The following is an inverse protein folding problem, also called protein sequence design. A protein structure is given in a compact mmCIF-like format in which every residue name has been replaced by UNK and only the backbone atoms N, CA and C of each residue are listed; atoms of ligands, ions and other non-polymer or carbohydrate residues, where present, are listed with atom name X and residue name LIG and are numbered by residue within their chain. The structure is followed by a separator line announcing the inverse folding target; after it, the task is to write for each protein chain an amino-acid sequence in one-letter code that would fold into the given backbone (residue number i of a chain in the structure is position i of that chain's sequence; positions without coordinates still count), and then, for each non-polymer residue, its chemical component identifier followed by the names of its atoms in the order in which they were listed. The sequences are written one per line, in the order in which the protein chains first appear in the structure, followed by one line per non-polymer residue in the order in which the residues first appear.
data_IF_871835357485
#
_entry.id   IF_871835357485
#
_cell.length_a   1.000
_cell.length_b   1.000
_cell.length_c   1.000
_cell.angle_alpha   90.00
_cell.angle_beta   90.00
_cell.angle_gamma   90.00
#
_symmetry.space_group_name_H-M   'P 1'
#
loop_
_entity.id
_entity.type
_entity.pdbx_description
1 polymer ?
#
# COMPACT_ATOMS: atom_id res chain seq x y z
N UNK A 1 3.68 37.00 22.80
CA UNK A 1 2.41 36.96 22.96
C UNK A 1 1.63 37.08 21.87
N UNK A 2 2.05 37.21 20.47
CA UNK A 2 1.50 37.14 18.88
C UNK A 2 1.57 35.61 18.94
N UNK A 3 2.18 34.95 19.00
CA UNK A 3 2.75 33.51 18.98
C UNK A 3 1.59 32.97 20.11
N UNK A 4 1.63 33.15 21.33
CA UNK A 4 0.25 32.46 21.83
C UNK A 4 -0.96 32.81 21.29
N UNK A 5 -1.17 34.15 20.82
CA UNK A 5 -2.38 34.11 20.55
C UNK A 5 -3.00 33.63 19.07
N UNK A 6 -1.67 33.44 18.17
CA UNK A 6 -1.93 32.49 17.26
C UNK A 6 -2.33 30.87 17.24
N UNK A 7 -1.55 30.33 18.79
CA UNK A 7 -1.51 29.08 18.90
C UNK A 7 -3.04 28.83 19.76
N UNK A 8 -3.54 29.70 20.02
CA UNK A 8 -5.00 30.00 20.39
C UNK A 8 -5.95 30.07 19.43
N UNK A 9 -5.85 29.07 18.60
CA UNK A 9 -6.94 28.87 17.57
C UNK A 9 -8.19 28.75 17.84
N UNK A 10 -8.79 29.98 18.36
CA UNK A 10 -10.38 30.83 18.69
C UNK A 10 -10.22 32.12 18.04
N UNK A 11 -11.63 32.30 18.04
CA UNK A 11 -11.82 33.55 17.63
C UNK A 11 -11.04 34.64 18.44
N UNK A 12 -10.82 34.85 19.67
CA UNK A 12 -10.56 35.35 20.95
C UNK A 12 -9.11 35.21 20.38
N UNK A 13 -8.27 34.56 20.18
CA UNK A 13 -6.88 34.25 19.71
C UNK A 13 -6.27 35.17 18.79
N UNK A 14 -7.64 35.33 17.33
CA UNK A 14 -7.49 35.93 16.30
C UNK A 14 -7.72 37.56 16.61
N UNK A 15 -8.62 37.85 17.57
CA UNK A 15 -9.03 38.85 17.80
C UNK A 15 -7.73 39.71 18.54
N UNK A 16 -7.14 39.20 19.28
CA UNK A 16 -5.86 39.30 19.94
C UNK A 16 -4.75 39.45 19.02
N UNK A 17 -4.35 38.86 18.24
CA UNK A 17 -3.46 39.16 16.97
C UNK A 17 -3.93 40.09 16.26
N UNK A 18 -4.81 40.30 15.65
CA UNK A 18 -5.22 41.38 15.09
C UNK A 18 -5.15 42.74 15.84
N UNK A 19 -5.56 42.97 17.10
CA UNK A 19 -5.50 44.24 17.77
C UNK A 19 -4.12 44.00 17.93
N UNK A 20 -2.87 43.30 18.34
CA UNK A 20 -1.37 43.18 18.63
C UNK A 20 -0.59 44.10 17.17
N UNK A 21 -1.50 43.95 16.11
CA UNK A 21 -0.97 43.89 14.79
C UNK A 21 -1.57 45.83 14.23
N UNK A 22 -2.96 45.88 14.95
CA UNK A 22 -3.44 47.40 14.70
C UNK A 22 -2.47 48.51 15.69
N UNK A 23 -2.57 48.02 16.88
CA UNK A 23 -1.58 48.84 17.92
C UNK A 23 -0.18 49.36 17.45
N UNK A 24 0.54 47.77 16.99
CA UNK A 24 1.77 48.08 16.86
C UNK A 24 2.10 47.78 15.00
N UNK A 25 1.31 47.97 14.37
CA UNK A 25 2.02 47.82 12.41
C UNK A 25 3.39 47.16 12.59
N UNK A 26 4.01 47.47 12.41
CA UNK A 26 5.22 47.16 11.64
C UNK A 26 6.18 46.68 12.78
N UNK A 27 6.19 47.57 13.67
CA UNK A 27 7.27 47.47 14.96
C UNK A 27 6.88 46.13 15.74
N UNK A 28 5.66 45.28 15.86
CA UNK A 28 5.46 43.94 16.22
C UNK A 28 6.31 43.15 15.54
N UNK A 29 7.16 42.59 16.16
CA UNK A 29 8.27 41.67 15.59
C UNK A 29 7.23 39.90 15.42
N UNK A 30 7.11 39.93 14.00
CA UNK A 30 6.62 38.85 13.06
C UNK A 30 7.72 38.04 12.96
N UNK A 31 8.15 36.83 13.94
CA UNK A 31 8.92 35.41 13.48
C UNK A 31 8.17 34.70 12.53
N UNK A 32 8.85 33.84 11.84
CA UNK A 32 9.37 32.99 11.08
C UNK A 32 7.81 31.52 11.75
N UNK A 33 8.33 31.17 12.99
CA UNK A 33 7.51 30.76 14.11
C UNK A 33 6.00 31.02 14.36
N UNK A 34 5.96 32.03 14.26
CA UNK A 34 4.51 32.84 14.22
C UNK A 34 3.57 32.60 12.83
N UNK A 35 4.14 32.87 11.89
CA UNK A 35 3.84 32.60 10.42
C UNK A 35 3.77 31.17 9.92
N UNK A 36 4.23 30.19 10.73
CA UNK A 36 4.07 28.62 10.81
C UNK A 36 2.88 28.25 11.55
N UNK A 37 3.04 28.75 12.49
CA UNK A 37 1.61 28.78 13.43
C UNK A 37 0.79 29.35 13.14
N UNK A 38 0.26 30.19 12.73
CA UNK A 38 -0.92 31.17 11.55
C UNK A 38 -0.74 29.81 10.50
N UNK A 39 -0.19 29.43 9.76
CA UNK A 39 -0.54 28.12 8.56
C UNK A 39 -0.86 26.97 8.91
N UNK A 40 -0.60 26.69 10.30
CA UNK A 40 -1.05 25.61 10.20
C UNK A 40 -2.09 25.40 11.26
N UNK A 41 -2.95 26.56 11.44
CA UNK A 41 -4.19 26.23 11.77
C UNK A 41 -5.02 25.42 10.96
N UNK A 42 -6.08 24.60 11.68
CA UNK A 42 -6.93 23.88 11.07
C UNK A 42 -8.69 24.32 11.20
N UNK A 43 -8.73 25.63 11.79
CA UNK A 43 -9.83 25.87 12.23
C UNK A 43 -10.67 26.62 11.35
N UNK A 44 -12.21 26.52 11.15
CA UNK A 44 -13.17 27.11 10.05
C UNK A 44 -13.59 28.79 10.29
N UNK A 45 -12.21 29.61 11.24
CA UNK A 45 -12.38 31.45 10.92
C UNK A 45 -11.51 31.47 10.05
N UNK A 46 -11.68 33.08 10.18
CA UNK A 46 -10.29 34.07 9.36
C UNK A 46 -8.95 33.26 9.91
N UNK A 47 -8.07 32.77 8.76
CA UNK A 47 -6.99 32.69 9.09
C UNK A 47 -6.22 33.40 9.91
N UNK A 48 -5.48 33.38 11.07
CA UNK A 48 -4.02 33.98 11.38
C UNK A 48 -3.62 34.28 10.59
N UNK A 49 -3.27 33.54 9.00
CA UNK A 49 -2.47 33.79 7.95
C UNK A 49 -2.75 35.21 7.29
N UNK A 50 -4.36 34.83 6.95
CA UNK A 50 -5.06 35.62 6.17
C UNK A 50 -4.64 37.52 7.19
N UNK A 51 -4.93 37.24 8.88
CA UNK A 51 -4.80 38.88 9.15
C UNK A 51 -3.39 38.73 9.16
N UNK A 52 -2.43 38.26 9.21
CA UNK A 52 -0.84 38.29 9.31
C UNK A 52 -0.79 39.28 7.31
N UNK A 53 -1.34 38.54 6.35
CA UNK A 53 -1.33 38.97 4.96
C UNK A 53 -1.97 40.54 5.22
N UNK A 54 -2.71 40.80 5.71
CA UNK A 54 -3.52 42.11 5.65
C UNK A 54 -3.01 43.21 6.26
N UNK A 55 -2.40 42.89 7.41
CA UNK A 55 -1.69 43.84 8.49
C UNK A 55 -0.23 44.02 7.85
N UNK A 56 0.60 43.22 7.17
CA UNK A 56 1.90 43.09 6.74
C UNK A 56 1.88 43.43 5.25
N UNK A 57 2.82 44.27 5.52
CA UNK A 57 3.11 44.33 3.43
C UNK A 57 4.32 43.32 2.57
N UNK A 58 5.14 43.19 3.84
CA UNK A 58 6.05 41.93 3.57
C UNK A 58 6.30 40.64 4.46
N UNK A 59 5.71 39.61 4.16
CA UNK A 59 6.14 38.44 5.18
C UNK A 59 7.49 37.47 4.96
N UNK A 60 7.93 37.27 5.23
CA UNK A 60 9.48 35.87 5.28
C UNK A 60 8.29 34.93 5.41
N UNK A 61 8.45 34.52 4.30
CA UNK A 61 7.62 33.67 4.02
C UNK A 61 9.25 31.96 3.71
N UNK A 62 9.49 31.57 4.63
CA UNK A 62 10.73 30.39 5.20
C UNK A 62 10.23 29.06 4.43
N UNK A 63 11.01 28.20 3.82
CA UNK A 63 10.68 26.68 3.83
C UNK A 63 9.90 25.86 4.98
N UNK A 64 9.96 27.10 6.15
CA UNK A 64 9.74 26.05 7.24
C UNK A 64 7.69 26.38 6.97
N UNK A 65 7.69 27.96 6.50
CA UNK A 65 6.00 28.71 6.79
C UNK A 65 5.52 27.53 5.64
N UNK A 66 6.65 27.00 4.09
CA UNK A 66 5.87 26.38 3.43
C UNK A 66 5.37 24.98 3.32
N UNK A 67 6.22 24.50 4.37
CA UNK A 67 6.02 23.58 5.05
C UNK A 67 4.79 23.03 5.72
N UNK A 68 4.10 24.15 6.64
CA UNK A 68 3.08 24.18 7.37
C UNK A 68 1.78 24.59 6.41
N UNK A 69 2.45 25.27 5.48
CA UNK A 69 1.41 25.29 4.18
C UNK A 69 0.82 24.33 3.58
N UNK A 70 1.93 23.23 3.36
CA UNK A 70 1.94 22.27 2.36
C UNK A 70 0.99 21.20 3.28
N UNK A 71 1.69 20.84 4.47
CA UNK A 71 0.84 19.86 5.37
C UNK A 71 -0.85 20.27 5.44
N UNK A 72 -0.96 21.55 5.27
CA UNK A 72 -2.40 21.92 6.15
C UNK A 72 -3.51 21.35 4.93
N UNK A 73 -4.00 20.23 5.41
CA UNK A 73 -5.03 19.25 4.37
C UNK A 73 -6.14 20.68 4.21
N UNK A 74 -6.56 21.43 5.24
CA UNK A 74 -7.91 21.92 5.10
C UNK A 74 -8.02 23.17 3.85
N UNK A 75 -6.53 23.66 4.46
CA UNK A 75 -6.24 25.89 3.45
C UNK A 75 -5.57 25.59 2.97
N UNK A 76 -4.32 24.91 2.52
CA UNK A 76 -3.47 24.54 1.95
C UNK A 76 -3.46 25.32 0.40
N UNK A 77 -4.17 25.03 -0.61
CA UNK A 77 -4.93 25.57 -1.81
C UNK A 77 -5.16 27.41 -1.63
N UNK A 78 -5.92 27.76 -0.23
CA UNK A 78 -6.34 28.72 -0.20
C UNK A 78 -4.77 29.93 0.50
N UNK A 79 -4.70 29.09 0.91
CA UNK A 79 -3.12 29.83 1.22
C UNK A 79 -1.92 29.73 0.48
N UNK A 80 -1.73 29.02 -0.63
CA UNK A 80 -1.05 29.24 -1.88
C UNK A 80 -1.42 30.28 -2.69
N UNK A 81 -3.00 30.23 -2.84
CA UNK A 81 -3.45 31.34 -3.64
C UNK A 81 -3.32 32.99 -3.15
N UNK A 82 -2.93 32.62 -1.79
CA UNK A 82 -3.11 34.33 -1.24
C UNK A 82 -1.37 34.52 -1.33
N UNK A 83 -0.46 33.57 -1.34
CA UNK A 83 0.52 33.61 -1.44
C UNK A 83 1.36 34.33 -2.50
N UNK A 84 0.45 33.68 -3.55
CA UNK A 84 0.50 34.19 -5.08
C UNK A 84 0.09 35.45 -5.17
N UNK A 85 -0.88 35.91 -4.70
CA UNK A 85 -1.65 36.94 -4.90
C UNK A 85 -0.96 37.94 -4.15
N UNK A 86 0.00 38.03 -2.97
CA UNK A 86 0.67 38.56 -2.75
C UNK A 86 2.29 38.84 -3.66
N UNK A 87 2.26 38.25 -4.84
CA UNK A 87 3.49 37.90 -5.33
C UNK A 87 4.86 37.60 -4.46
N UNK A 88 4.12 36.53 -3.48
CA UNK A 88 5.23 35.65 -2.82
C UNK A 88 5.77 34.67 -3.21
N UNK A 89 7.29 34.63 -3.94
CA UNK A 89 8.48 33.74 -4.47
C UNK A 89 7.83 32.20 -3.61
N UNK A 90 7.73 30.97 -4.55
CA UNK A 90 7.23 29.71 -3.84
C UNK A 90 8.01 29.34 -4.45
N UNK A 91 9.15 28.75 -3.70
CA UNK A 91 10.37 27.63 -4.07
C UNK A 91 9.61 26.02 -3.50
N UNK A 92 9.60 25.70 -4.55
CA UNK A 92 8.88 24.40 -3.61
C UNK A 92 10.32 23.08 -3.95
N UNK A 93 11.07 23.17 -2.40
CA UNK A 93 12.06 22.11 -2.43
C UNK A 93 11.87 20.37 -2.47
N UNK A 94 12.43 19.32 -2.47
CA UNK A 94 11.72 18.11 -2.58
C UNK A 94 11.33 17.66 -0.89
N UNK A 95 11.47 18.68 -0.21
CA UNK A 95 10.82 18.41 1.52
C UNK A 95 9.62 19.22 1.09
N UNK A 96 9.36 20.29 0.53
CA UNK A 96 7.92 20.71 0.89
C UNK A 96 6.93 19.93 -0.49
N UNK A 97 7.58 19.12 -1.34
CA UNK A 97 6.95 18.34 -2.57
C UNK A 97 6.78 17.65 -2.24
N UNK A 98 7.58 16.50 -1.53
CA UNK A 98 7.15 14.99 0.07
C UNK A 98 6.01 15.61 0.45
N UNK A 99 5.92 16.99 1.13
CA UNK A 99 4.81 17.34 1.86
C UNK A 99 3.44 17.68 1.30
N UNK A 100 3.48 17.95 0.23
CA UNK A 100 2.48 18.42 -0.91
C UNK A 100 1.76 16.98 -1.32
N UNK A 101 2.52 15.98 -1.63
CA UNK A 101 1.96 14.60 -1.84
C UNK A 101 1.40 14.19 -1.08
N UNK A 102 2.24 13.62 0.04
CA UNK A 102 1.35 13.26 1.46
C UNK A 102 0.51 13.26 2.10
N UNK A 103 0.22 15.00 1.63
CA UNK A 103 -1.20 15.78 2.67
C UNK A 103 -2.54 14.89 1.07
N UNK A 104 -4.04 14.84 2.56
CA UNK A 104 -4.69 14.05 2.01
C UNK A 104 -5.35 14.75 0.59
N UNK A 105 -5.02 15.93 0.44
CA UNK A 105 -5.67 17.10 -0.74
C UNK A 105 -4.24 17.07 -1.77
N UNK A 106 -3.38 16.03 -2.04
CA UNK A 106 -2.09 16.72 -2.60
C UNK A 106 -2.27 16.73 -4.03
N UNK A 107 -3.18 15.92 -5.17
CA UNK A 107 -4.04 16.08 -6.32
C UNK A 107 -4.07 17.79 -6.49
N UNK A 108 -5.07 17.73 -5.65
CA UNK A 108 -5.32 19.65 -6.00
C UNK A 108 -4.42 20.62 -5.59
N UNK A 109 -3.60 20.11 -4.64
CA UNK A 109 -2.39 20.98 -4.37
C UNK A 109 -1.08 20.89 -5.27
N UNK A 110 -1.30 20.17 -5.91
CA UNK A 110 0.22 19.81 -7.54
C UNK A 110 -0.63 20.68 -8.49
N UNK A 111 -2.17 20.28 -8.77
CA UNK A 111 -3.05 21.07 -9.71
C UNK A 111 -2.68 22.61 -9.34
N UNK A 112 -2.75 23.20 -8.44
CA UNK A 112 -2.45 24.40 -8.07
C UNK A 112 -1.24 24.96 -8.56
N UNK A 113 -0.11 24.23 -7.87
CA UNK A 113 1.17 24.42 -8.45
C UNK A 113 1.09 24.51 -9.91
N UNK A 114 0.71 23.88 -11.04
CA UNK A 114 0.87 23.90 -12.26
C UNK A 114 0.20 24.65 -12.86
N UNK A 115 -0.98 25.30 -12.26
CA UNK A 115 -1.92 26.26 -12.76
C UNK A 115 -1.07 27.70 -12.47
N UNK A 116 0.10 27.74 -11.74
CA UNK A 116 0.89 28.92 -11.09
C UNK A 116 2.08 28.92 -11.63
N UNK A 117 2.47 27.96 -12.23
CA UNK A 117 3.02 27.75 -13.01
C UNK A 117 4.36 27.90 -11.88
N UNK A 118 4.31 27.05 -10.90
CA UNK A 118 5.17 26.62 -9.98
C UNK A 118 6.33 25.52 -10.11
N UNK A 119 7.31 26.00 -10.34
CA UNK A 119 8.19 24.74 -10.68
C UNK A 119 8.43 23.98 -9.60
N UNK A 120 8.18 22.41 -9.55
CA UNK A 120 8.77 21.30 -8.63
C UNK A 120 9.46 20.33 -8.69
N UNK A 121 10.17 19.82 -8.08
CA UNK A 121 10.89 18.70 -8.20
C UNK A 121 10.07 17.27 -8.20
N UNK A 122 10.56 16.02 -8.94
CA UNK A 122 9.84 14.71 -9.08
C UNK A 122 10.74 13.92 -9.29
N UNK A 123 11.36 13.05 -7.67
CA UNK A 123 12.21 12.39 -7.41
C UNK A 123 11.75 10.93 -7.35
N UNK A 124 12.86 9.73 -7.32
CA UNK A 124 11.97 9.07 -7.25
C UNK A 124 10.83 8.58 -5.03
N UNK A 125 11.95 9.55 -4.27
CA UNK A 125 10.93 9.55 -3.23
C UNK A 125 9.32 10.08 -3.35
N UNK A 126 9.41 11.45 -4.17
CA UNK A 126 8.33 11.68 -4.58
C UNK A 126 7.30 11.12 -5.50
N UNK A 127 7.73 10.14 -6.16
CA UNK A 127 6.95 8.97 -6.65
C UNK A 127 6.63 7.73 -5.67
N UNK A 128 7.29 7.48 -4.71
CA UNK A 128 7.21 6.35 -4.01
C UNK A 128 6.30 7.11 -3.04
N UNK A 129 5.87 8.50 -2.47
CA UNK A 129 5.41 9.37 -1.53
C UNK A 129 3.80 9.01 -2.41
N UNK A 130 3.10 9.44 -3.80
CA UNK A 130 2.79 9.69 -4.63
C UNK A 130 1.62 8.19 -4.94
N UNK A 131 2.73 7.08 -5.20
CA UNK A 131 1.93 5.53 -5.09
C UNK A 131 1.33 5.17 -3.78
N UNK A 132 1.60 5.88 -2.71
CA UNK A 132 0.74 5.54 -1.38
C UNK A 132 0.09 6.58 -0.95
N UNK A 133 -0.33 7.58 -1.94
CA UNK A 133 -1.51 8.39 -1.55
C UNK A 133 -2.69 8.02 -1.77
N UNK A 134 -4.13 8.51 -1.60
CA UNK A 134 -5.32 8.27 -2.16
C UNK A 134 -5.68 8.49 -3.10
N UNK A 135 -5.13 9.61 -3.84
CA UNK A 135 -5.00 10.44 -4.80
C UNK A 135 -4.30 9.89 -5.75
N UNK A 136 -3.04 9.25 -5.53
CA UNK A 136 -1.68 8.72 -6.29
C UNK A 136 -1.78 8.13 -7.28
N UNK A 137 -2.87 7.55 -8.09
CA UNK A 137 -3.86 7.65 -9.45
C UNK A 137 -3.60 9.54 -10.41
N UNK A 138 -4.12 9.77 -9.77
CA UNK A 138 -4.08 10.92 -10.12
C UNK A 138 -3.13 11.71 -10.31
N UNK A 139 -2.35 12.15 -8.95
CA UNK A 139 -0.88 12.30 -9.00
C UNK A 139 0.01 11.57 -10.04
N UNK A 140 -0.15 10.55 -9.84
CA UNK A 140 0.93 9.77 -10.93
C UNK A 140 0.98 10.46 -12.43
N UNK A 141 -0.13 10.09 -12.57
CA UNK A 141 -0.79 11.22 -14.21
C UNK A 141 0.00 12.28 -14.62
N UNK A 142 -0.13 12.88 -13.30
CA UNK A 142 -0.01 14.35 -13.43
C UNK A 142 1.53 14.69 -14.23
N UNK A 143 2.31 13.42 -13.31
CA UNK A 143 3.98 14.01 -13.27
C UNK A 143 4.25 12.74 -14.70
N UNK A 144 4.17 11.77 -15.02
CA UNK A 144 3.58 11.62 -16.64
C UNK A 144 3.61 12.27 -17.75
N UNK A 145 2.52 13.28 -17.65
CA UNK A 145 2.15 14.10 -18.53
C UNK A 145 2.93 15.25 -18.68
N UNK A 146 3.73 15.70 -17.45
CA UNK A 146 4.26 16.65 -17.64
C UNK A 146 5.90 16.43 -17.74
N UNK A 147 6.15 15.23 -18.48
CA UNK A 147 7.75 14.99 -19.16
C UNK A 147 8.66 14.76 -18.28
N UNK A 148 8.61 14.62 -16.75
CA UNK A 148 9.81 13.82 -16.07
C UNK A 148 10.51 13.26 -16.81
N UNK A 149 12.23 13.20 -16.58
CA UNK A 149 12.67 12.09 -17.08
C UNK A 149 13.19 11.12 -16.04
N UNK A 150 12.41 10.74 -15.51
CA UNK A 150 12.21 9.92 -14.53
C UNK A 150 12.00 8.19 -14.23
N UNK A 151 13.88 7.99 -14.05
CA UNK A 151 13.63 6.22 -14.49
C UNK A 151 13.21 6.13 -13.21
N UNK A 152 12.64 4.81 -13.54
CA UNK A 152 11.73 3.78 -12.96
C UNK A 152 12.46 2.97 -12.49
N UNK A 153 12.77 2.79 -11.37
CA UNK A 153 13.49 1.75 -10.52
C UNK A 153 12.64 0.60 -10.10
N UNK A 154 13.19 -0.38 -9.34
CA UNK A 154 12.18 -1.59 -9.10
C UNK A 154 11.97 -1.23 -8.22
N UNK A 155 12.09 -0.43 -6.74
CA UNK A 155 11.23 0.09 -6.07
C UNK A 155 10.14 0.79 -5.96
N UNK A 156 10.52 1.64 -7.32
CA UNK A 156 8.99 2.83 -7.39
C UNK A 156 8.00 1.62 -8.56
N UNK A 157 8.37 0.57 -9.16
CA UNK A 157 7.40 -0.24 -9.54
C UNK A 157 6.83 -1.10 -8.35
N UNK A 158 7.92 -1.75 -7.46
CA UNK A 158 7.11 -2.98 -6.65
C UNK A 158 5.98 -1.68 -6.12
N UNK A 159 6.67 -0.74 -5.50
CA UNK A 159 5.09 0.31 -4.97
C UNK A 159 3.88 0.69 -5.85
N UNK A 160 4.25 0.80 -6.88
CA UNK A 160 3.02 1.24 -8.26
C UNK A 160 2.18 0.00 -8.65
N UNK A 161 2.56 -1.43 -8.68
CA UNK A 161 2.09 -2.52 -8.50
C UNK A 161 1.11 -2.88 -7.52
N UNK A 162 1.76 -2.67 -6.32
CA UNK A 162 1.30 -2.69 -5.15
C UNK A 162 -0.14 -1.79 -4.67
N UNK A 163 0.19 -0.81 -5.26
CA UNK A 163 -0.95 0.47 -4.45
C UNK A 163 -1.67 0.69 -5.19
N UNK A 164 -1.39 1.09 -6.94
CA UNK A 164 -2.28 1.58 -7.69
C UNK A 164 -3.62 1.02 -8.50
N UNK A 165 -3.90 1.27 -9.08
CA UNK A 165 -5.34 0.32 -9.70
C UNK A 165 -4.67 -0.23 -11.05
N UNK A 166 -5.31 -1.14 -11.73
CA UNK A 166 -4.53 -1.30 -12.99
C UNK A 166 -4.95 -0.67 -14.40
N UNK A 167 -6.19 0.23 -13.83
CA UNK A 167 -6.06 1.23 -14.84
C UNK A 167 -5.33 2.55 -15.18
N UNK A 168 -4.80 2.70 -14.01
CA UNK A 168 -3.40 3.38 -13.86
C UNK A 168 -1.68 2.83 -13.74
N UNK A 169 -1.98 1.85 -13.80
CA UNK A 169 -0.57 0.59 -13.92
C UNK A 169 -0.36 0.14 -15.39
N UNK A 170 -1.64 0.16 -16.40
CA UNK A 170 -1.14 -0.18 -17.63
C UNK A 170 -0.76 0.90 -18.12
N UNK A 171 -1.80 1.95 -18.52
CA UNK A 171 -0.60 3.46 -19.19
C UNK A 171 0.23 3.19 -18.48
N UNK A 172 1.02 3.91 -17.51
CA UNK A 172 2.01 3.80 -16.70
C UNK A 172 2.98 3.24 -17.26
N UNK A 173 2.57 1.85 -17.28
CA UNK A 173 3.60 0.97 -18.01
C UNK A 173 4.04 1.18 -19.86
N UNK A 174 2.78 1.36 -20.41
CA UNK A 174 3.07 1.42 -21.46
C UNK A 174 4.01 2.64 -21.86
N UNK A 175 3.73 3.90 -20.81
CA UNK A 175 4.26 5.20 -21.37
C UNK A 175 5.61 5.19 -20.53
N UNK A 176 6.04 4.39 -19.53
CA UNK A 176 7.69 4.66 -19.39
C UNK A 176 8.21 3.61 -20.63
N UNK A 177 7.85 2.97 -21.12
CA UNK A 177 8.06 1.81 -21.89
C UNK A 177 8.38 2.41 -22.98
N UNK A 178 7.73 3.38 -23.40
CA UNK A 178 8.34 4.52 -24.67
C UNK A 178 9.43 5.09 -24.42
N UNK A 179 10.43 5.22 -23.42
CA UNK A 179 11.51 6.01 -22.70
C UNK A 179 12.66 5.44 -22.25
N UNK A 180 12.11 4.12 -21.67
CA UNK A 180 12.89 3.09 -20.83
C UNK A 180 12.67 1.75 -21.60
N UNK A 181 13.52 1.13 -22.15
CA UNK A 181 14.15 -0.13 -22.75
C UNK A 181 13.52 -1.04 -21.56
N UNK A 182 14.76 -1.04 -20.94
CA UNK A 182 14.28 -2.06 -19.64
C UNK A 182 13.44 -1.90 -18.71
N UNK A 183 12.41 -1.64 -18.45
CA UNK A 183 11.35 -2.06 -17.21
C UNK A 183 12.05 -3.02 -15.97
N UNK A 184 12.13 -2.13 -14.92
CA UNK A 184 12.37 -3.24 -13.79
C UNK A 184 11.43 -4.12 -13.50
N UNK A 185 10.80 -5.07 -14.19
CA UNK A 185 10.31 -5.68 -13.87
C UNK A 185 10.49 -7.06 -13.46
N UNK A 186 10.75 -7.08 -12.48
CA UNK A 186 11.24 -8.45 -11.73
C UNK A 186 10.28 -9.70 -11.06
N UNK A 187 10.95 -10.87 -10.15
CA UNK A 187 9.96 -11.53 -9.41
C UNK A 187 9.55 -11.03 -8.12
N UNK A 188 10.31 -10.28 -7.50
CA UNK A 188 10.09 -9.14 -6.77
C UNK A 188 8.69 -8.23 -7.12
N UNK A 189 8.80 -7.64 -8.03
CA UNK A 189 7.62 -6.55 -8.75
C UNK A 189 6.39 -7.50 -8.69
N UNK A 190 6.77 -8.95 -9.36
CA UNK A 190 5.64 -9.72 -9.81
C UNK A 190 4.95 -9.91 -8.12
N UNK A 191 5.75 -10.49 -6.77
CA UNK A 191 5.62 -10.69 -5.71
C UNK A 191 4.60 -9.72 -5.10
N UNK A 192 4.95 -8.47 -5.54
CA UNK A 192 4.69 -7.14 -4.54
C UNK A 192 3.40 -6.84 -5.38
N UNK A 193 3.06 -7.39 -6.83
CA UNK A 193 1.27 -7.10 -7.40
C UNK A 193 0.58 -7.79 -7.19
N UNK A 194 1.29 -9.20 -6.39
CA UNK A 194 0.16 -10.33 -6.23
C UNK A 194 -0.31 -9.79 -4.19
N UNK A 195 0.38 -8.81 -3.91
CA UNK A 195 -0.30 -8.18 -2.92
C UNK A 195 -1.26 -7.08 -2.82
N UNK A 196 -1.80 -6.61 -4.39
CA UNK A 196 -2.60 -5.86 -4.85
C UNK A 196 -3.76 -5.88 -4.39
N UNK A 197 -4.37 -5.20 -3.61
CA UNK A 197 -5.90 -4.99 -2.79
C UNK A 197 -7.33 -4.46 -4.03
N UNK A 198 -6.77 -4.06 -4.99
CA UNK A 198 -8.04 -4.02 -5.65
C UNK A 198 -7.86 -4.35 -7.03
N UNK A 199 -6.94 -4.72 -7.70
CA UNK A 199 -6.51 -4.75 -9.11
C UNK A 199 -5.39 -6.13 -9.37
N UNK A 200 -5.00 -6.82 -8.09
CA UNK A 200 -3.68 -8.35 -8.45
C UNK A 200 -3.82 -8.70 -9.62
N UNK A 201 -5.20 -9.67 -10.09
CA UNK A 201 -5.24 -10.37 -10.70
C UNK A 201 -4.73 -9.34 -12.70
N UNK A 202 -5.68 -8.65 -12.61
CA UNK A 202 -4.93 -7.77 -13.79
C UNK A 202 -3.60 -7.32 -13.66
N UNK A 203 -3.12 -6.58 -13.18
CA UNK A 203 -1.65 -6.17 -12.72
C UNK A 203 -0.64 -7.92 -12.79
N UNK A 204 -1.06 -8.66 -12.75
CA UNK A 204 -0.48 -10.28 -12.35
C UNK A 204 -0.44 -10.62 -14.14
N UNK A 205 -1.81 -10.16 -14.87
CA UNK A 205 -1.84 -10.86 -16.07
C UNK A 205 -0.59 -9.83 -17.08
N UNK A 206 -0.81 -8.63 -16.76
CA UNK A 206 -0.19 -7.58 -17.25
C UNK A 206 1.43 -7.67 -16.95
N UNK A 207 2.07 -7.63 -16.25
CA UNK A 207 2.98 -8.01 -15.83
C UNK A 207 3.82 -9.30 -16.60
N UNK A 208 2.97 -9.72 -16.47
CA UNK A 208 3.63 -11.90 -17.13
C UNK A 208 3.23 -11.54 -18.85
N UNK A 209 2.01 -10.64 -19.07
CA UNK A 209 2.26 -10.35 -20.55
C UNK A 209 3.26 -9.14 -21.07
N UNK A 210 4.14 -8.78 -20.27
CA UNK A 210 5.37 -7.47 -20.33
C UNK A 210 6.04 -8.21 -20.70
N UNK A 211 6.86 -9.78 -19.51
CA UNK A 211 7.41 -9.69 -19.34
C UNK A 211 7.28 -12.10 -19.38
N UNK A 212 7.27 -12.40 -20.74
CA UNK A 212 6.59 -13.58 -20.72
C UNK A 212 8.04 -14.72 -20.25
N UNK A 213 9.04 -14.13 -20.18
CA UNK A 213 10.30 -15.19 -19.62
C UNK A 213 10.46 -15.05 -18.09
N UNK A 214 9.04 -14.40 -17.17
CA UNK A 214 9.55 -13.99 -15.87
C UNK A 214 8.90 -15.22 -15.12
N UNK A 215 10.04 -15.46 -14.02
CA UNK A 215 10.36 -16.45 -13.53
C UNK A 215 9.27 -16.70 -12.02
N UNK A 216 8.45 -17.74 -12.14
CA UNK A 216 7.79 -17.23 -11.31
C UNK A 216 8.93 -18.39 -9.71
N UNK A 217 8.62 -17.51 -8.07
CA UNK A 217 9.38 -17.90 -7.68
C UNK A 217 8.49 -18.30 -6.29
N UNK A 218 8.50 -18.82 -5.54
CA UNK A 218 8.40 -19.79 -4.06
C UNK A 218 7.75 -18.19 -3.48
N UNK A 219 7.99 -17.08 -3.11
CA UNK A 219 7.78 -15.92 -2.92
C UNK A 219 6.71 -15.52 -3.71
N UNK A 220 6.53 -15.28 -4.65
CA UNK A 220 5.01 -15.09 -5.84
C UNK A 220 3.89 -15.93 -5.42
N UNK A 221 4.47 -17.33 -5.09
CA UNK A 221 3.31 -18.27 -4.96
C UNK A 221 2.97 -17.77 -3.62
N UNK A 222 3.81 -17.67 -2.62
CA UNK A 222 3.51 -17.54 -1.13
C UNK A 222 2.93 -16.12 -1.35
N UNK A 223 2.86 -15.15 -1.72
CA UNK A 223 2.01 -13.80 -1.44
C UNK A 223 1.22 -13.85 -2.49
N UNK A 224 0.88 -14.63 -3.29
CA UNK A 224 -0.25 -15.14 -4.15
C UNK A 224 -1.16 -15.50 -3.02
N UNK A 225 -1.01 -16.57 -1.75
CA UNK A 225 -1.53 -17.44 -1.06
C UNK A 225 -1.79 -16.61 0.26
N UNK A 226 -1.35 -15.72 0.51
CA UNK A 226 -1.29 -14.58 1.84
C UNK A 226 -2.55 -13.62 1.07
N UNK A 227 -3.02 -13.30 -0.40
CA UNK A 227 -4.03 -12.23 -0.64
C UNK A 227 -5.41 -12.85 -0.42
N UNK A 228 -5.96 -12.38 0.56
CA UNK A 228 -7.52 -12.45 1.27
C UNK A 228 -8.54 -12.66 0.20
N UNK A 229 -8.46 -11.43 -0.83
CA UNK A 229 -9.54 -10.92 -1.75
C UNK A 229 -9.30 -12.07 -2.92
N UNK A 230 -8.08 -11.83 -3.63
CA UNK A 230 -8.05 -12.76 -5.02
C UNK A 230 -6.93 -14.05 -5.33
N UNK A 231 -6.54 -14.48 -3.97
CA UNK A 231 -5.29 -15.22 -3.79
C UNK A 231 -5.51 -16.29 -4.99
N UNK A 232 -6.80 -17.21 -4.63
CA UNK A 232 -7.31 -18.17 -5.05
C UNK A 232 -7.15 -18.05 -6.89
N UNK A 233 -7.58 -16.63 -7.38
CA UNK A 233 -8.08 -16.33 -8.72
C UNK A 233 -6.01 -15.97 -9.46
N UNK A 234 -5.46 -15.18 -8.36
CA UNK A 234 -3.64 -15.17 -8.35
C UNK A 234 -3.35 -16.49 -9.06
N UNK A 235 -3.95 -17.65 -8.26
CA UNK A 235 -2.96 -18.82 -7.90
C UNK A 235 -3.31 -19.75 -9.14
N UNK A 236 -4.12 -19.03 -9.87
CA UNK A 236 -4.76 -19.93 -11.14
C UNK A 236 -4.21 -19.26 -12.31
N UNK A 237 -4.18 -17.89 -12.46
CA UNK A 237 -2.90 -17.02 -13.52
C UNK A 237 -1.61 -18.05 -13.12
N UNK A 238 -1.29 -17.78 -12.36
CA UNK A 238 0.26 -18.27 -12.21
C UNK A 238 0.22 -19.94 -12.72
N UNK A 239 -0.92 -20.59 -12.39
CA UNK A 239 -0.51 -22.14 -12.46
C UNK A 239 -1.02 -22.07 -14.23
N UNK A 240 -1.93 -21.13 -14.92
CA UNK A 240 -2.13 -21.03 -16.45
C UNK A 240 -0.56 -20.77 -16.89
N UNK A 241 -0.06 -19.94 -16.41
CA UNK A 241 1.09 -19.17 -16.65
C UNK A 241 2.67 -20.26 -16.60
N UNK A 242 2.47 -20.84 -15.39
CA UNK A 242 3.70 -22.25 -15.34
C UNK A 242 3.42 -23.67 -15.10
N UNK A 243 3.74 -24.34 -15.64
CA UNK A 243 3.31 -25.66 -15.79
C UNK A 243 4.17 -26.32 -14.12
N UNK A 244 5.28 -25.53 -13.95
CA UNK A 244 5.78 -26.24 -12.39
C UNK A 244 5.65 -24.71 -11.75
N UNK A 245 5.29 -24.47 -10.49
CA UNK A 245 4.97 -24.04 -9.68
C UNK A 245 5.87 -24.40 -8.43
N UNK A 246 6.70 -23.30 -7.75
CA UNK A 246 7.57 -23.65 -6.77
C UNK A 246 6.82 -23.93 -5.54
N UNK A 247 6.35 -24.72 -5.56
CA UNK A 247 4.90 -24.93 -4.35
C UNK A 247 6.06 -25.82 -3.10
N UNK A 248 6.47 -25.11 -2.30
CA UNK A 248 6.93 -25.20 -0.65
C UNK A 248 6.13 -26.22 0.20
N UNK A 249 7.15 -26.71 1.43
CA UNK A 249 6.22 -26.64 2.68
C UNK A 249 5.81 -25.57 3.21
N UNK A 250 6.33 -24.31 2.89
CA UNK A 250 6.16 -23.31 3.66
C UNK A 250 4.79 -22.35 2.84
N UNK A 251 4.88 -22.15 1.48
CA UNK A 251 3.63 -22.48 0.92
C UNK A 251 2.31 -22.85 1.31
N UNK A 252 2.60 -24.27 1.25
CA UNK A 252 1.69 -24.98 2.23
C UNK A 252 0.96 -24.57 3.02
N UNK A 253 2.19 -24.89 4.26
CA UNK A 253 1.50 -24.15 5.94
C UNK A 253 1.44 -22.47 5.42
N UNK A 254 1.32 -21.66 5.13
CA UNK A 254 0.85 -20.05 4.94
C UNK A 254 -1.11 -20.35 4.60
N UNK A 255 -1.19 -21.44 3.20
CA UNK A 255 -2.28 -21.61 3.06
C UNK A 255 -2.58 -22.09 4.21
N UNK A 256 -2.45 -23.46 4.62
CA UNK A 256 -2.75 -23.86 5.99
C UNK A 256 -3.70 -23.18 7.09
N UNK A 257 -2.35 -22.13 7.48
CA UNK A 257 -2.65 -21.02 8.56
C UNK A 257 -3.42 -20.03 7.98
N UNK A 258 -4.30 -20.09 6.82
CA UNK A 258 -5.00 -18.83 6.82
C UNK A 258 -6.69 -18.64 7.39
N UNK A 259 -6.77 -17.31 7.92
CA UNK A 259 -7.69 -16.98 8.42
C UNK A 259 -8.74 -16.64 7.31
N UNK A 260 -8.44 -17.06 6.12
CA UNK A 260 -9.30 -16.46 5.39
C UNK A 260 -10.57 -17.21 4.69
N UNK A 261 -12.17 -17.68 4.05
CA UNK A 261 -12.86 -18.05 3.95
C UNK A 261 -12.63 -19.49 3.76
N UNK A 262 -12.67 -20.61 4.52
CA UNK A 262 -12.17 -21.99 4.33
C UNK A 262 -12.75 -22.50 3.41
N UNK A 263 -13.73 -22.09 2.73
CA UNK A 263 -13.88 -22.50 0.90
C UNK A 263 -13.11 -21.92 0.27
N UNK A 264 -12.71 -20.72 0.10
CA UNK A 264 -11.44 -20.48 -0.78
C UNK A 264 -9.85 -21.18 -0.19
N UNK A 265 -9.74 -21.33 1.29
CA UNK A 265 -8.46 -21.79 1.40
C UNK A 265 -8.57 -23.82 0.98
N UNK A 266 -9.82 -24.46 0.91
CA UNK A 266 -9.66 -25.79 0.56
C UNK A 266 -9.67 -25.60 -1.52
N UNK A 267 -10.33 -24.66 -1.64
CA UNK A 267 -10.36 -24.25 -3.52
C UNK A 267 -8.96 -24.48 -3.77
N UNK A 268 -7.88 -23.09 -3.07
CA UNK A 268 -6.40 -22.82 -3.71
C UNK A 268 -5.75 -24.33 -3.19
N UNK A 269 -5.91 -25.22 -2.04
CA UNK A 269 -4.78 -26.64 -1.82
C UNK A 269 -5.23 -27.39 -2.57
N UNK A 270 -6.87 -27.49 -3.25
CA UNK A 270 -6.79 -28.55 -3.83
C UNK A 270 -6.74 -28.43 -5.51
N UNK A 271 -6.70 -27.05 -6.13
CA UNK A 271 -6.07 -26.73 -6.81
C UNK A 271 -4.48 -26.64 -6.91
N UNK A 272 -3.93 -26.46 -6.11
CA UNK A 272 -2.41 -27.13 -5.97
C UNK A 272 -1.67 -28.45 -6.16
N UNK A 273 -2.51 -29.27 -5.40
CA UNK A 273 -2.47 -30.62 -5.32
C UNK A 273 -2.64 -31.50 -6.27
N UNK A 274 -3.78 -30.79 -7.48
CA UNK A 274 -3.89 -31.36 -8.85
C UNK A 274 -3.20 -30.73 -9.66
N UNK A 275 -2.56 -29.56 -9.55
CA UNK A 275 -1.30 -29.03 -10.33
C UNK A 275 0.04 -29.78 -10.27
N UNK A 276 0.59 -30.21 -8.93
CA UNK A 276 1.37 -30.97 -8.49
C UNK A 276 1.49 -32.38 -8.03
N UNK A 277 1.92 -33.55 -8.83
CA UNK A 277 2.04 -34.49 -7.77
C UNK A 277 2.96 -35.16 -6.66
N UNK A 278 3.94 -34.05 -6.57
CA UNK A 278 4.96 -35.03 -5.62
C UNK A 278 4.98 -33.44 -4.38
N UNK A 279 3.84 -33.23 -3.92
CA UNK A 279 3.64 -31.90 -3.11
C UNK A 279 4.62 -32.15 -1.56
N UNK A 280 4.95 -31.33 -0.91
CA UNK A 280 5.67 -31.64 -0.32
C UNK A 280 5.05 -31.56 1.35
N UNK A 281 3.63 -32.24 1.42
CA UNK A 281 2.98 -31.99 2.62
C UNK A 281 3.91 -33.24 3.75
N UNK A 282 4.38 -31.97 4.65
CA UNK A 282 5.00 -32.41 5.89
C UNK A 282 4.30 -32.55 7.01
N UNK A 283 4.54 -32.96 8.58
CA UNK A 283 3.82 -32.55 9.41
C UNK A 283 3.55 -31.56 9.75
N UNK A 284 4.41 -30.85 9.60
CA UNK A 284 4.36 -29.05 9.79
C UNK A 284 2.91 -28.62 9.17
N UNK A 285 2.88 -28.75 7.77
CA UNK A 285 1.73 -28.69 7.15
C UNK A 285 0.06 -29.15 7.62
N UNK A 286 0.24 -30.40 7.84
CA UNK A 286 -0.97 -30.55 8.46
C UNK A 286 -1.20 -30.45 10.41
N UNK A 287 0.38 -30.41 10.99
CA UNK A 287 -0.08 -29.82 12.00
C UNK A 287 -0.84 -28.03 12.10
N UNK A 288 -0.54 -27.22 11.12
CA UNK A 288 -0.99 -26.23 10.87
C UNK A 288 -2.41 -26.20 10.45
N UNK A 289 -2.67 -27.20 9.44
CA UNK A 289 -4.05 -27.11 9.28
C UNK A 289 -5.16 -27.89 10.25
N UNK A 290 -4.78 -28.65 11.26
CA UNK A 290 -5.02 -29.04 12.67
C UNK A 290 -5.37 -27.51 13.51
N UNK A 291 -4.28 -26.68 13.35
CA UNK A 291 -4.85 -25.38 14.10
C UNK A 291 -5.75 -24.48 13.71
N UNK A 292 -5.67 -24.93 12.70
CA UNK A 292 -6.83 -23.55 11.72
C UNK A 292 -8.78 -24.22 12.19
N UNK A 293 -8.46 -23.54 13.12
CA UNK A 293 -10.65 -23.20 13.43
C UNK A 293 -11.14 -22.92 12.38
N UNK A 294 -10.78 -22.39 11.17
CA UNK A 294 -11.91 -22.29 10.46
C UNK A 294 -12.32 -23.34 9.10
N UNK A 295 -11.00 -24.00 9.41
CA UNK A 295 -11.16 -24.89 7.99
C UNK A 295 -10.24 -26.33 8.28
N UNK A 296 -9.89 -26.10 9.58
CA UNK A 296 -8.86 -27.31 9.89
C UNK A 296 -9.54 -29.04 9.23
N UNK A 297 -10.57 -29.18 9.53
CA UNK A 297 -10.95 -30.18 9.17
C UNK A 297 -11.09 -30.71 8.03
N UNK A 298 -11.52 -30.13 6.82
CA UNK A 298 -11.36 -29.80 5.67
C UNK A 298 -10.00 -29.89 5.25
N UNK A 299 -9.24 -28.68 5.57
CA UNK A 299 -7.51 -28.86 5.04
C UNK A 299 -7.49 -30.70 5.43
N UNK A 300 -7.23 -30.91 6.14
CA UNK A 300 -6.84 -32.49 6.57
C UNK A 300 -7.13 -33.02 5.69
N UNK A 301 -8.73 -33.07 5.51
CA UNK A 301 -9.33 -34.10 4.80
C UNK A 301 -9.21 -33.73 3.19
N UNK A 302 -8.92 -32.58 2.45
CA UNK A 302 -8.44 -32.78 1.37
C UNK A 302 -6.77 -33.18 1.15
N UNK A 303 -5.82 -32.91 1.98
CA UNK A 303 -4.17 -33.35 1.87
C UNK A 303 -4.43 -35.08 2.12
N UNK A 304 -5.07 -35.34 3.11
CA UNK A 304 -5.60 -37.23 2.58
C UNK A 304 -5.50 -38.01 1.93
N UNK A 305 -6.89 -37.30 1.25
CA UNK A 305 -7.52 -37.85 0.26
C UNK A 305 -6.35 -37.65 -1.07
N UNK A 306 -5.75 -36.05 -1.16
CA UNK A 306 -4.74 -36.75 -2.27
C UNK A 306 -3.46 -37.32 -1.80
N UNK A 307 -2.86 -37.39 -0.54
CA UNK A 307 -2.11 -38.46 0.23
C UNK A 307 -2.03 -40.30 -0.67
N UNK A 308 -3.32 -40.57 -0.45
CA UNK A 308 -4.17 -41.97 -0.54
C UNK A 308 -4.06 -42.02 -1.87
N UNK A 309 -4.85 -41.29 -2.61
CA UNK A 309 -4.68 -41.27 -3.95
C UNK A 309 -3.77 -41.45 -4.58
N UNK A 310 -2.56 -41.19 -3.96
CA UNK A 310 -1.39 -41.45 -3.96
C UNK A 310 -0.54 -42.91 -3.75
N UNK A 311 -0.77 -43.29 -2.86
CA UNK A 311 -0.74 -44.15 -1.90
C UNK A 311 0.59 -44.37 -1.05
N UNK A 312 0.63 -42.80 -0.53
CA UNK A 312 0.97 -42.34 0.23
C UNK A 312 0.55 -42.20 1.62
N UNK A 313 1.09 -42.46 2.86
CA UNK A 313 0.47 -41.93 4.16
C UNK A 313 1.03 -40.64 4.54
N UNK A 314 -0.43 -40.24 5.29
CA UNK A 314 -0.10 -38.70 6.01
C UNK A 314 1.04 -38.60 6.68
N UNK A 315 1.24 -37.92 6.90
CA UNK A 315 2.46 -37.39 7.84
C UNK A 315 2.25 -37.31 9.19
N UNK A 316 1.62 -38.13 9.97
CA UNK A 316 0.86 -38.26 11.45
C UNK A 316 1.47 -38.51 12.56
N UNK A 317 2.15 -37.73 13.57
CA UNK A 317 2.29 -38.25 15.36
C UNK A 317 1.12 -37.97 15.87
N UNK A 318 1.66 -38.82 17.19
CA UNK A 318 0.76 -38.94 18.32
C UNK A 318 -0.06 -37.90 18.73
N UNK A 319 1.22 -37.04 18.99
CA UNK A 319 1.09 -35.31 19.46
C UNK A 319 0.50 -34.21 18.79
N UNK A 320 0.35 -34.46 17.21
CA UNK A 320 -0.41 -34.00 16.24
C UNK A 320 -1.91 -33.71 16.29
N UNK A 321 -2.02 -34.78 16.60
CA UNK A 321 -3.54 -35.93 17.03
C UNK A 321 -4.07 -35.26 18.60
N UNK A 322 -3.20 -35.02 19.40
CA UNK A 322 -3.59 -34.72 20.31
C UNK A 322 -4.28 -33.21 20.48
N UNK A 323 -3.09 -32.46 19.97
CA UNK A 323 -3.15 -30.90 19.84
C UNK A 323 -4.19 -29.80 18.89
N UNK A 324 -4.37 -30.98 17.68
CA UNK A 324 -5.17 -30.75 16.55
C UNK A 324 -6.89 -30.90 17.29
N UNK A 325 -6.96 -31.85 17.89
CA UNK A 325 -8.08 -32.50 18.78
C UNK A 325 -8.42 -31.28 20.18
N UNK A 326 -7.67 -30.74 20.59
CA UNK A 326 -8.03 -30.04 21.44
C UNK A 326 -8.21 -28.59 21.60
N UNK A 327 -7.55 -28.07 20.33
CA UNK A 327 -8.60 -26.93 19.93
C UNK A 327 -8.79 -26.99 18.81
N UNK A 328 -9.53 -27.80 18.34
CA UNK A 328 -10.75 -27.49 17.43
C UNK A 328 -12.12 -27.57 18.29
N UNK A 329 -12.99 -26.88 17.62
CA UNK A 329 -14.89 -26.63 17.38
C UNK A 329 -14.87 -28.06 17.53
N UNK A 330 -14.85 -28.68 16.37
CA UNK A 330 -15.27 -30.25 15.75
C UNK A 330 -14.76 -31.42 16.08
N UNK A 331 -14.12 -31.63 17.54
CA UNK A 331 -13.38 -32.62 17.95
C UNK A 331 -13.40 -33.89 17.76
N UNK A 332 -15.27 -34.03 17.63
CA UNK A 332 -15.77 -35.58 17.40
C UNK A 332 -15.14 -35.75 15.98
N UNK A 333 -15.39 -35.00 14.38
CA UNK A 333 -15.04 -35.09 13.16
C UNK A 333 -13.62 -35.42 13.05
N UNK A 334 -12.61 -34.92 13.64
CA UNK A 334 -10.94 -34.40 13.13
C UNK A 334 -10.61 -35.94 14.11
N UNK A 335 -11.68 -36.47 15.26
CA UNK A 335 -11.14 -37.75 15.94
C UNK A 335 -11.33 -38.73 14.99
N UNK A 336 -12.54 -38.93 14.70
CA UNK A 336 -13.28 -39.61 13.85
C UNK A 336 -12.29 -40.15 12.34
N UNK A 337 -11.87 -39.11 11.79
CA UNK A 337 -10.87 -38.76 10.36
C UNK A 337 -9.42 -39.29 10.74
N UNK A 338 -8.81 -38.72 11.66
CA UNK A 338 -7.44 -39.13 12.06
C UNK A 338 -7.51 -40.63 12.55
N UNK A 339 -8.42 -41.25 13.19
CA UNK A 339 -8.36 -42.56 13.09
C UNK A 339 -8.34 -43.74 12.27
N UNK A 340 -9.47 -42.89 11.06
CA UNK A 340 -9.58 -43.17 10.04
C UNK A 340 -8.73 -43.59 9.22
N UNK A 341 -7.78 -42.31 8.88
CA UNK A 341 -6.58 -42.15 8.06
C UNK A 341 -5.67 -42.98 8.55
N UNK A 342 -5.37 -43.31 9.66
CA UNK A 342 -4.51 -44.34 10.07
C UNK A 342 -4.90 -45.85 9.93
N UNK A 343 -5.84 -46.06 9.85
CA UNK A 343 -6.21 -47.13 9.31
C UNK A 343 -6.01 -47.51 7.72
N UNK A 344 -6.30 -46.80 6.90
CA UNK A 344 -5.87 -46.77 5.60
C UNK A 344 -4.42 -46.49 4.83
N UNK A 345 -3.57 -46.44 6.09
CA UNK A 345 -1.89 -46.26 6.14
C UNK A 345 -1.37 -47.49 5.79
N UNK A 346 -0.73 -48.37 4.78
CA UNK A 346 0.26 -49.37 4.73
C UNK A 346 1.09 -49.21 5.90
N UNK A 347 1.54 -50.10 6.64
CA UNK A 347 2.46 -50.38 7.34
C UNK A 347 4.13 -50.06 6.82
#
# INVERSE_FOLDING_TARGET
MALAAVRRSSVSGQRVLENLLKDRGESLPITDRIVSAAAEQRNNHALAIDILFEYRASLVVSERVLLAVFRNELWAIRIIDRLVGKQVDITVTETIMEAAVQNRMGYYIIKCLLQYNIAFPVTEQIMLSAAMNTQGDDIIKIFLQHQLDLVITEKVMTTIVRHLRYSIVLPLIEHISQYQQDLPITEQVLASATRNRTSACDVVILLLQYQPRLSITEQVVATAAENALAGYDILMILSDYSADLPITEQVLTMIAAAESSGTRIIEMLTMLLQHQEDMPITEQVVETAAANHAAGPNIIKTVWQHQVNQGKSLPVNKRLIRDAVWESRDKVEIRKFIKDAKKCTPA
#
